data_IF_915266665394
#
_entry.id   IF_915266665394
#
_cell.length_a   1.000
_cell.length_b   1.000
_cell.length_c   1.000
_cell.angle_alpha   90.00
_cell.angle_beta   90.00
_cell.angle_gamma   90.00
#
_symmetry.space_group_name_H-M   'P 1'
#
loop_
_entity.id
_entity.type
_entity.pdbx_description
1 polymer ?
#
# COMPACT_ATOMS: atom_id res chain seq x y z
N UNK A 1 24.46 -29.51 -25.92
CA UNK A 1 23.79 -28.43 -25.27
C UNK A 1 23.47 -27.12 -26.90
N UNK A 2 22.50 -26.89 -27.17
CA UNK A 2 22.35 -25.53 -27.88
C UNK A 2 22.81 -24.12 -27.63
N UNK A 3 23.79 -23.50 -27.92
CA UNK A 3 24.41 -22.49 -27.72
C UNK A 3 23.72 -21.49 -27.61
N UNK A 4 22.42 -21.51 -28.10
CA UNK A 4 21.29 -20.31 -28.08
C UNK A 4 20.57 -20.80 -25.95
N UNK A 5 20.97 -21.58 -25.43
CA UNK A 5 20.45 -21.71 -23.98
C UNK A 5 21.10 -21.30 -23.30
N UNK A 6 22.29 -21.28 -23.64
CA UNK A 6 23.26 -20.50 -22.50
C UNK A 6 23.79 -19.01 -22.69
N UNK A 7 23.48 -18.10 -24.05
CA UNK A 7 23.29 -17.02 -24.25
C UNK A 7 21.82 -16.39 -23.20
N UNK A 8 20.97 -16.82 -23.69
CA UNK A 8 19.83 -16.80 -22.75
C UNK A 8 19.41 -16.70 -21.36
N UNK A 9 20.16 -17.87 -20.94
CA UNK A 9 20.43 -17.79 -19.54
C UNK A 9 21.30 -17.14 -19.09
N UNK A 10 22.33 -16.76 -19.29
CA UNK A 10 23.54 -15.28 -19.26
C UNK A 10 22.90 -13.87 -19.35
N UNK A 11 22.34 -13.74 -20.30
CA UNK A 11 21.87 -12.64 -20.41
C UNK A 11 20.46 -11.89 -19.07
N UNK A 12 19.56 -13.28 -18.69
CA UNK A 12 18.69 -13.26 -17.65
C UNK A 12 19.13 -12.84 -16.60
N UNK A 13 20.39 -13.97 -16.14
CA UNK A 13 21.50 -13.27 -14.73
C UNK A 13 21.80 -12.13 -14.68
N UNK A 14 22.04 -11.49 -15.60
CA UNK A 14 22.80 -9.81 -16.16
C UNK A 14 22.09 -9.48 -15.79
N UNK A 15 20.68 -9.32 -16.61
CA UNK A 15 19.30 -8.29 -15.94
C UNK A 15 18.99 -8.67 -14.91
N UNK A 16 18.85 -9.18 -13.90
CA UNK A 16 18.24 -10.04 -12.24
C UNK A 16 19.54 -9.33 -11.49
N UNK A 17 20.48 -9.55 -12.21
CA UNK A 17 21.84 -8.92 -11.42
C UNK A 17 22.09 -7.54 -11.39
N UNK A 18 21.30 -6.69 -12.39
CA UNK A 18 21.72 -5.11 -12.45
C UNK A 18 20.22 -4.63 -11.81
N UNK A 19 19.09 -5.10 -11.71
CA UNK A 19 17.89 -5.29 -11.26
C UNK A 19 17.93 -4.83 -9.93
N UNK A 20 18.92 -6.36 -9.08
CA UNK A 20 19.01 -6.37 -7.61
C UNK A 20 20.54 -5.32 -6.96
N UNK A 21 21.63 -5.49 -7.93
CA UNK A 21 22.40 -4.05 -7.58
C UNK A 21 21.67 -2.75 -7.77
N UNK A 22 20.95 -2.13 -8.56
CA UNK A 22 20.37 -1.19 -8.92
C UNK A 22 20.13 -0.47 -7.34
N UNK A 23 19.59 -0.90 -7.12
CA UNK A 23 19.18 0.13 -5.21
C UNK A 23 20.30 0.30 -4.51
N UNK A 24 21.43 -0.30 -4.88
CA UNK A 24 22.54 -0.37 -3.45
C UNK A 24 23.53 0.66 -3.99
N UNK A 25 23.46 0.61 -5.57
CA UNK A 25 24.07 1.87 -5.63
C UNK A 25 23.61 3.35 -7.04
N UNK A 26 22.13 2.89 -6.42
CA UNK A 26 21.18 4.21 -6.59
C UNK A 26 21.39 5.20 -6.38
N UNK A 27 22.03 6.86 -6.61
CA UNK A 27 22.49 7.79 -5.57
C UNK A 27 20.80 8.72 -5.37
N UNK A 28 20.99 9.11 -3.84
CA UNK A 28 20.27 9.38 -3.21
C UNK A 28 19.24 10.68 -3.77
N UNK A 29 19.42 10.91 -4.74
CA UNK A 29 19.00 12.13 -5.78
C UNK A 29 17.64 11.44 -6.55
N UNK A 30 18.82 10.51 -7.37
CA UNK A 30 17.55 9.54 -8.00
C UNK A 30 16.57 8.79 -7.47
N UNK A 31 16.74 8.56 -6.27
CA UNK A 31 16.17 8.00 -5.42
C UNK A 31 14.42 8.21 -4.86
N UNK A 32 14.80 9.84 -4.85
CA UNK A 32 14.09 10.82 -4.53
C UNK A 32 13.34 11.43 -5.49
N UNK A 33 13.95 11.52 -6.74
CA UNK A 33 13.19 11.69 -7.70
C UNK A 33 11.95 10.79 -8.22
N UNK A 34 12.08 9.63 -8.35
CA UNK A 34 11.12 8.11 -7.92
C UNK A 34 10.37 8.46 -6.87
N UNK A 35 10.67 8.80 -5.91
CA UNK A 35 9.99 8.83 -4.73
C UNK A 35 9.16 10.20 -5.08
N UNK A 36 9.73 10.94 -5.79
CA UNK A 36 8.28 12.41 -5.72
C UNK A 36 7.45 11.99 -7.15
N UNK A 37 8.23 10.93 -8.59
CA UNK A 37 7.23 10.60 -9.20
C UNK A 37 5.62 9.72 -8.33
N UNK A 38 6.59 8.67 -7.66
CA UNK A 38 5.34 7.95 -7.29
C UNK A 38 4.06 8.61 -6.16
N UNK A 39 4.63 9.20 -5.48
CA UNK A 39 3.95 9.89 -4.14
C UNK A 39 3.05 11.33 -4.94
N UNK A 40 2.00 10.66 -5.16
CA UNK A 40 0.43 11.83 -6.14
C UNK A 40 0.37 12.25 -4.84
N UNK A 41 0.32 12.52 -3.32
CA UNK A 41 -0.35 13.19 -2.33
C UNK A 41 -1.09 14.61 -2.71
N UNK A 42 -1.72 14.23 -1.92
CA UNK A 42 -2.17 15.86 -1.95
C UNK A 42 -3.12 16.38 -0.81
N UNK A 43 -3.49 17.80 -0.79
CA UNK A 43 -3.51 18.41 0.54
C UNK A 43 -4.96 17.89 1.30
N UNK A 44 -4.79 17.02 2.33
CA UNK A 44 -5.82 16.61 3.37
C UNK A 44 -7.08 17.85 3.21
N UNK A 45 -8.64 16.95 2.58
CA UNK A 45 -9.54 17.62 2.80
C UNK A 45 -10.80 16.94 3.75
N UNK A 46 -11.68 17.67 4.70
CA UNK A 46 -12.70 16.58 4.97
C UNK A 46 -13.40 15.93 4.02
N UNK A 47 -13.34 14.58 4.70
CA UNK A 47 -13.93 13.68 3.61
C UNK A 47 -15.18 12.47 4.42
N UNK A 48 -15.56 11.75 3.79
CA UNK A 48 -17.00 10.37 4.88
C UNK A 48 -16.14 9.53 5.18
N UNK A 49 -14.63 9.12 4.13
CA UNK A 49 -14.29 7.37 4.67
C UNK A 49 -12.81 7.93 4.77
N UNK A 50 -12.23 7.09 5.53
CA UNK A 50 -10.72 7.02 5.37
C UNK A 50 -10.36 5.47 5.35
N UNK A 51 -10.02 5.15 3.69
CA UNK A 51 -9.07 4.08 3.42
C UNK A 51 -7.92 3.68 3.75
N UNK A 52 -7.65 2.77 4.60
CA UNK A 52 -6.29 2.28 4.44
C UNK A 52 -5.85 1.15 4.43
N UNK A 53 -5.38 0.56 2.99
CA UNK A 53 -5.18 -0.71 2.40
C UNK A 53 -4.35 -1.57 3.21
N UNK A 54 -4.68 -2.82 3.50
CA UNK A 54 -3.83 -3.85 3.60
C UNK A 54 -1.84 -3.60 3.33
N UNK A 55 -1.54 -3.94 4.76
CA UNK A 55 -0.07 -4.25 4.49
C UNK A 55 0.39 -3.68 5.46
N UNK A 56 1.41 -2.83 5.34
CA UNK A 56 2.26 -2.02 7.02
C UNK A 56 1.27 -1.26 7.08
N UNK A 57 0.05 -1.42 8.06
CA UNK A 57 -0.32 -0.91 9.22
C UNK A 57 0.13 -0.03 9.94
N UNK A 58 1.20 -0.39 10.76
CA UNK A 58 1.84 -0.47 11.92
C UNK A 58 1.91 1.77 11.80
N UNK A 59 2.17 1.80 10.19
CA UNK A 59 2.65 3.33 10.23
C UNK A 59 1.43 4.09 9.56
N UNK A 60 0.62 3.04 8.91
CA UNK A 60 -0.39 3.70 7.80
C UNK A 60 -2.03 4.17 9.21
N UNK A 61 -2.46 3.27 10.05
CA UNK A 61 -3.24 3.47 10.38
C UNK A 61 -3.48 4.27 11.62
N UNK A 62 -1.83 4.49 12.36
CA UNK A 62 -2.03 5.96 13.54
C UNK A 62 -2.05 7.14 12.85
N UNK A 63 -1.60 6.96 11.63
CA UNK A 63 -2.18 8.50 10.99
C UNK A 63 -2.92 8.86 10.68
N UNK A 64 -3.97 7.46 10.03
CA UNK A 64 -5.20 7.87 9.33
C UNK A 64 -6.24 8.27 10.69
N UNK A 65 -5.53 7.19 12.26
CA UNK A 65 -6.50 7.90 13.04
C UNK A 65 -6.36 9.36 13.47
N UNK A 66 -4.83 9.90 13.44
CA UNK A 66 -4.57 11.49 13.53
C UNK A 66 -5.58 12.20 12.51
N UNK A 67 -5.76 11.63 11.55
CA UNK A 67 -6.59 12.70 10.70
C UNK A 67 -8.24 12.65 10.86
N UNK A 68 -8.66 11.34 11.68
CA UNK A 68 -9.74 11.22 12.44
C UNK A 68 -10.08 12.63 13.77
N UNK A 69 -8.68 12.19 14.14
CA UNK A 69 -9.11 13.21 15.60
C UNK A 69 -8.70 14.64 15.00
N UNK A 70 -8.55 14.93 13.67
CA UNK A 70 -8.52 16.11 12.74
C UNK A 70 -9.79 16.45 12.47
N UNK A 71 -10.55 15.68 12.37
CA UNK A 71 -12.27 15.85 11.89
C UNK A 71 -12.13 16.22 10.09
N UNK A 72 -10.82 15.06 9.90
CA UNK A 72 -10.96 14.91 7.92
C UNK A 72 -11.64 13.69 7.73
N UNK A 73 -11.88 12.91 8.36
CA UNK A 73 -13.17 11.98 7.94
C UNK A 73 -13.24 11.03 9.26
N UNK A 74 -14.99 10.48 9.18
CA UNK A 74 -15.69 10.18 10.39
C UNK A 74 -15.32 8.73 10.41
N UNK A 75 -14.94 7.68 9.61
CA UNK A 75 -15.03 6.61 9.62
C UNK A 75 -13.66 5.95 8.47
N UNK A 76 -13.16 4.64 9.49
CA UNK A 76 -12.38 4.18 8.75
C UNK A 76 -12.61 2.79 7.97
N UNK A 77 -11.82 2.90 6.82
CA UNK A 77 -12.42 1.66 6.12
C UNK A 77 -11.05 0.61 5.50
N UNK A 78 -11.15 -0.29 5.67
CA UNK A 78 -10.21 -1.34 6.29
C UNK A 78 -9.64 -2.12 5.25
N UNK A 79 -9.04 -3.08 4.57
CA UNK A 79 -8.16 -3.82 4.26
C UNK A 79 -7.45 -4.83 4.93
N UNK A 80 -7.54 -5.94 5.20
CA UNK A 80 -6.80 -6.67 5.94
C UNK A 80 -5.91 -7.86 5.08
N UNK A 81 -4.64 -7.83 5.62
CA UNK A 81 -4.02 -9.21 3.98
C UNK A 81 -4.73 -10.64 4.61
N UNK A 82 -4.72 -11.51 3.79
CA UNK A 82 -5.23 -12.84 3.78
C UNK A 82 -3.67 -13.67 4.24
N UNK A 83 -3.74 -13.84 5.53
CA UNK A 83 -3.03 -14.90 6.48
C UNK A 83 -2.00 -15.74 5.22
N UNK A 84 -0.97 -16.36 5.62
CA UNK A 84 -0.69 -17.31 4.87
C UNK A 84 -0.74 -18.75 5.83
N UNK A 85 -0.97 -19.23 4.61
CA UNK A 85 -1.69 -21.00 5.11
C UNK A 85 -1.24 -21.51 6.35
N UNK A 86 0.35 -21.63 6.49
CA UNK A 86 0.90 -21.48 7.75
C UNK A 86 0.25 -20.61 9.55
N UNK A 87 -0.29 -19.69 9.49
CA UNK A 87 -0.50 -18.71 10.27
C UNK A 87 -1.68 -19.44 10.38
N UNK A 88 -2.52 -19.78 9.81
CA UNK A 88 -4.25 -20.47 10.21
C UNK A 88 -3.61 -21.56 10.90
N UNK A 89 -2.95 -22.63 10.46
CA UNK A 89 -2.16 -23.86 11.43
C UNK A 89 -1.72 -23.58 12.62
N UNK A 90 -1.20 -22.53 12.71
CA UNK A 90 -0.70 -21.87 13.98
C UNK A 90 -1.45 -21.49 14.67
N UNK A 91 -2.69 -21.01 14.11
CA UNK A 91 -3.69 -20.69 15.24
C UNK A 91 -4.42 -21.73 15.84
N UNK A 92 -4.67 -22.69 14.95
CA UNK A 92 -5.28 -23.77 15.61
C UNK A 92 -4.36 -24.76 16.74
N UNK A 93 -3.30 -24.49 16.55
CA UNK A 93 -2.11 -25.13 17.53
C UNK A 93 -2.10 -23.93 19.03
N UNK A 94 -2.23 -22.71 18.56
CA UNK A 94 -1.89 -21.29 19.69
C UNK A 94 -3.11 -21.12 20.86
N UNK A 95 -4.74 -21.15 19.87
CA UNK A 95 -5.31 -21.06 20.39
C UNK A 95 -6.16 -19.57 20.37
N UNK A 96 -4.90 -19.22 19.68
CA UNK A 96 -5.29 -17.45 19.59
C UNK A 96 -5.17 -16.96 18.00
N UNK A 97 -6.19 -16.26 17.65
CA UNK A 97 -6.82 -15.65 16.61
C UNK A 97 -5.65 -14.02 16.45
N UNK A 98 -4.55 -14.32 16.15
CA UNK A 98 -3.44 -13.48 15.72
C UNK A 98 -3.27 -13.10 14.15
N UNK A 99 -4.44 -12.91 13.73
CA UNK A 99 -5.01 -12.12 12.47
C UNK A 99 -4.45 -10.63 12.55
N UNK A 100 -4.25 -10.19 11.42
CA UNK A 100 -3.67 -8.62 11.28
C UNK A 100 -5.36 -7.66 11.86
N UNK A 101 -6.47 -8.46 11.58
CA UNK A 101 -7.99 -8.12 11.79
C UNK A 101 -8.15 -7.58 13.07
N UNK A 102 -7.15 -8.80 13.62
CA UNK A 102 -7.46 -8.28 15.63
C UNK A 102 -6.49 -7.52 16.10
N UNK A 103 -5.13 -7.41 15.54
CA UNK A 103 -4.17 -6.40 15.77
C UNK A 103 -4.16 -5.11 15.67
N UNK A 104 -5.47 -4.82 14.12
CA UNK A 104 -5.65 -3.65 13.92
C UNK A 104 -6.58 -3.23 15.27
N UNK A 105 -7.99 -4.04 14.95
CA UNK A 105 -8.75 -3.42 16.11
C UNK A 105 -7.95 -3.26 17.55
N UNK A 106 -7.36 -4.56 18.02
CA UNK A 106 -6.81 -3.72 19.56
C UNK A 106 -6.01 -2.54 19.20
N UNK A 107 -5.36 -2.14 18.53
CA UNK A 107 -4.80 -0.60 18.04
C UNK A 107 -5.63 0.04 18.03
N UNK A 108 -6.59 0.32 17.84
CA UNK A 108 -8.07 1.13 17.06
C UNK A 108 -8.20 1.30 18.75
N UNK A 109 -8.33 0.32 19.33
CA UNK A 109 -9.32 0.43 20.70
C UNK A 109 -8.41 1.19 21.58
N UNK A 110 -7.30 1.20 21.55
CA UNK A 110 -5.65 2.09 22.38
C UNK A 110 -5.99 3.32 22.06
N UNK A 111 -6.10 3.72 20.43
CA UNK A 111 -6.52 5.07 20.06
C UNK A 111 -7.89 5.67 20.34
N UNK A 112 -8.71 4.73 21.24
CA UNK A 112 -9.96 5.08 21.24
C UNK A 112 -10.97 5.10 20.04
N UNK A 113 -10.71 4.84 19.02
CA UNK A 113 -11.37 4.46 17.96
C UNK A 113 -12.85 3.64 18.10
N UNK A 114 -14.25 3.99 18.22
CA UNK A 114 -15.02 2.92 18.03
C UNK A 114 -14.88 1.60 17.23
N UNK A 115 -15.87 0.55 17.28
CA UNK A 115 -15.83 -0.52 16.23
C UNK A 115 -17.08 0.37 15.07
N UNK A 116 -17.95 1.15 15.86
CA UNK A 116 -18.93 1.69 14.66
C UNK A 116 -18.20 2.09 13.71
N UNK A 117 -17.30 3.19 14.11
CA UNK A 117 -16.30 3.80 12.84
C UNK A 117 -15.70 3.24 12.17
N UNK A 118 -15.69 1.74 12.40
CA UNK A 118 -14.50 1.38 11.30
C UNK A 118 -14.88 0.15 10.47
N UNK A 119 -15.19 0.25 9.44
CA UNK A 119 -15.84 -1.14 8.49
C UNK A 119 -14.36 -1.82 7.68
N UNK A 120 -14.68 -3.20 7.89
CA UNK A 120 -13.49 -4.13 7.24
C UNK A 120 -14.10 -4.20 5.85
N UNK A 121 -13.61 -4.30 5.12
CA UNK A 121 -13.97 -4.66 3.45
C UNK A 121 -13.67 -6.23 2.99
N UNK A 122 -12.79 -6.70 3.89
CA UNK A 122 -12.04 -8.40 3.78
C UNK A 122 -10.85 -8.52 3.53
N UNK A 123 -10.19 -9.43 2.81
CA UNK A 123 -9.18 -9.99 2.95
C UNK A 123 -8.63 -9.29 1.52
N UNK A 124 -7.43 -8.85 1.32
CA UNK A 124 -6.85 -8.85 -0.11
C UNK A 124 -4.90 -9.62 0.03
N UNK A 125 -4.51 -9.78 -0.95
CA UNK A 125 -3.62 -10.32 -1.49
C UNK A 125 -2.68 -9.20 -2.58
N UNK A 126 -3.33 -8.27 -2.81
CA UNK A 126 -3.04 -7.49 -3.65
C UNK A 126 -3.32 -5.83 -4.09
N UNK A 127 -2.61 -4.71 -4.19
CA UNK A 127 -3.34 -3.25 -4.12
C UNK A 127 -4.56 -2.98 -5.38
N UNK A 128 -4.79 -4.07 -6.42
CA UNK A 128 -5.87 -4.39 -6.79
C UNK A 128 -6.88 -4.91 -6.51
N UNK A 129 -6.70 -5.99 -5.61
CA UNK A 129 -7.92 -6.48 -4.67
C UNK A 129 -8.64 -5.22 -3.62
N UNK A 130 -7.32 -4.60 -3.17
CA UNK A 130 -7.95 -3.12 -2.17
C UNK A 130 -8.72 -2.51 -3.34
N UNK A 131 -8.20 -1.83 -4.03
CA UNK A 131 -8.77 -1.24 -5.10
C UNK A 131 -10.25 -1.46 -5.36
N UNK A 132 -10.37 -2.94 -5.47
CA UNK A 132 -11.57 -3.61 -6.20
C UNK A 132 -12.40 -3.41 -5.09
N UNK A 133 -12.55 -4.16 -3.63
CA UNK A 133 -12.63 -4.32 -2.61
C UNK A 133 -13.75 -2.73 -2.16
N UNK A 134 -12.51 -1.49 -2.13
CA UNK A 134 -13.29 0.05 -2.24
C UNK A 134 -13.89 0.43 -2.97
N UNK A 135 -13.91 -0.03 -4.46
CA UNK A 135 -14.48 0.67 -5.57
C UNK A 135 -16.14 0.17 -5.08
N UNK A 136 -16.04 -1.16 -5.05
CA UNK A 136 -17.25 -2.00 -4.97
C UNK A 136 -18.30 -1.18 -3.84
N UNK A 137 -17.40 -1.15 -2.27
CA UNK A 137 -17.62 0.07 -1.46
C UNK A 137 -18.23 1.29 -1.73
N UNK A 138 -17.60 1.78 -2.33
CA UNK A 138 -17.67 3.02 -2.92
C UNK A 138 -18.89 3.76 -3.95
N UNK A 139 -19.29 2.33 -4.69
CA UNK A 139 -20.38 2.27 -5.82
C UNK A 139 -21.95 1.83 -4.94
N UNK A 140 -21.78 1.64 -3.80
CA UNK A 140 -23.28 1.63 -3.34
C UNK A 140 -23.44 2.94 -2.26
N UNK A 141 -22.50 3.89 -2.61
CA UNK A 141 -22.25 5.92 -2.03
C UNK A 141 -21.68 6.93 -2.70
N UNK A 142 -22.88 6.53 -4.01
CA UNK A 142 -22.24 7.56 -5.13
C UNK A 142 -21.81 9.12 -4.53
N UNK A 143 -22.61 9.49 -3.39
CA UNK A 143 -21.70 10.59 -3.00
C UNK A 143 -20.90 10.89 -2.19
N UNK A 144 -20.75 9.79 -1.34
CA UNK A 144 -19.38 9.68 -0.62
C UNK A 144 -17.90 9.75 -1.62
N UNK A 145 -17.23 10.58 -0.46
CA UNK A 145 -15.40 11.08 -0.70
C UNK A 145 -15.19 10.04 0.16
N UNK A 146 -13.45 9.74 -0.08
CA UNK A 146 -12.42 9.19 0.75
C UNK A 146 -11.22 9.93 1.15
N UNK A 147 -10.21 9.58 1.51
CA UNK A 147 -9.01 9.75 1.23
C UNK A 147 -8.11 8.22 1.27
N UNK A 148 -7.31 8.11 0.20
CA UNK A 148 -6.58 5.95 0.29
C UNK A 148 -5.07 7.02 0.94
N UNK A 149 -4.89 6.00 2.73
CA UNK A 149 -3.58 6.81 3.15
C UNK A 149 -2.74 5.55 2.76
N UNK A 150 -1.57 5.62 2.58
CA UNK A 150 -0.88 4.95 2.17
C UNK A 150 0.57 5.55 2.35
N UNK A 151 1.90 4.87 2.33
CA UNK A 151 3.22 5.29 1.69
C UNK A 151 3.16 6.09 0.99
N UNK A 152 4.25 6.78 0.67
CA UNK A 152 4.24 8.09 -0.24
C UNK A 152 4.41 7.16 -1.65
N UNK A 153 5.47 6.33 -1.43
CA UNK A 153 5.82 5.38 -2.86
C UNK A 153 4.47 4.38 -3.31
N UNK A 154 3.71 4.55 -2.67
CA UNK A 154 2.98 3.43 -2.74
C UNK A 154 1.32 3.92 -3.99
N UNK A 155 1.24 5.56 -3.27
CA UNK A 155 -0.10 6.02 -3.77
C UNK A 155 -0.04 5.70 -5.16
N UNK A 156 0.27 6.30 -6.22
CA UNK A 156 0.32 5.81 -7.50
C UNK A 156 0.26 4.96 -7.77
N UNK A 157 0.99 3.55 -7.09
CA UNK A 157 -0.05 2.28 -7.97
C UNK A 157 -1.43 2.11 -7.21
N UNK A 158 -1.79 2.45 -5.78
CA UNK A 158 -3.27 2.72 -5.47
C UNK A 158 -4.02 3.26 -6.14
N UNK A 159 -3.61 4.44 -6.97
CA UNK A 159 -4.70 5.33 -7.61
C UNK A 159 -5.09 4.82 -9.28
N UNK A 160 -3.74 4.16 -9.75
CA UNK A 160 -3.56 3.70 -11.04
C UNK A 160 -4.70 2.05 -11.20
N UNK A 161 -4.70 1.38 -9.87
CA UNK A 161 -5.48 0.12 -9.53
C UNK A 161 -6.56 0.62 -9.27
N UNK A 162 -7.07 1.70 -8.47
CA UNK A 162 -8.64 2.15 -8.57
C UNK A 162 -9.00 2.91 -10.02
N UNK A 163 -8.23 3.38 -10.88
CA UNK A 163 -8.65 3.93 -12.04
C UNK A 163 -9.37 2.98 -13.11
N UNK A 164 -8.72 1.82 -12.67
CA UNK A 164 -8.61 0.51 -13.43
C UNK A 164 -9.91 -0.13 -13.05
N UNK A 165 -10.26 0.16 -11.58
CA UNK A 165 -11.28 -0.65 -11.45
C UNK A 165 -12.39 -0.20 -11.77
N UNK A 166 -12.78 1.15 -10.79
CA UNK A 166 -13.61 2.29 -11.09
C UNK A 166 -13.07 3.42 -11.28
N UNK A 167 -12.85 4.22 -12.56
CA UNK A 167 -12.60 5.63 -12.66
C UNK A 167 -13.80 6.46 -12.26
N UNK A 168 -14.78 6.39 -11.95
CA UNK A 168 -15.63 7.30 -11.57
C UNK A 168 -15.65 7.40 -9.75
N UNK A 169 -15.12 6.23 -9.67
CA UNK A 169 -15.10 5.86 -7.90
C UNK A 169 -13.54 6.78 -7.35
N UNK A 170 -12.76 6.12 -8.30
CA UNK A 170 -10.94 7.14 -8.27
C UNK A 170 -11.45 8.80 -8.25
N UNK A 171 -12.09 9.46 -8.91
CA UNK A 171 -12.66 10.80 -8.90
C UNK A 171 -12.92 11.29 -7.46
N UNK A 172 -13.64 10.68 -6.46
CA UNK A 172 -13.42 10.80 -5.54
C UNK A 172 -13.00 10.99 -4.13
N UNK A 173 -11.85 10.33 -4.88
CA UNK A 173 -10.66 9.91 -3.80
C UNK A 173 -9.24 10.34 -3.59
N UNK A 174 -9.17 11.29 -2.75
CA UNK A 174 -7.59 11.90 -2.59
C UNK A 174 -6.47 10.74 -2.20
N UNK A 175 -5.50 11.27 -2.64
CA UNK A 175 -4.60 10.36 -1.88
C UNK A 175 -3.38 11.02 -0.93
N UNK A 176 -3.28 10.34 0.54
CA UNK A 176 -2.77 11.16 1.77
C UNK A 176 -1.30 10.09 2.10
N UNK A 177 -0.19 10.91 1.47
CA UNK A 177 1.23 10.08 2.22
C UNK A 177 1.43 10.17 3.68
N UNK A 178 1.57 9.16 4.41
CA UNK A 178 1.89 8.51 5.66
C UNK A 178 2.94 8.78 6.14
N UNK A 179 4.01 8.93 4.78
CA UNK A 179 5.42 8.72 5.18
C UNK A 179 6.25 9.48 4.03
N UNK A 180 7.13 11.12 4.25
CA UNK A 180 7.72 10.87 2.93
C UNK A 180 8.95 10.50 2.98
N UNK A 181 10.00 10.78 1.62
CA UNK A 181 11.12 9.73 1.52
C UNK A 181 11.79 9.79 2.72
N UNK A 182 12.25 11.03 3.34
CA UNK A 182 12.97 11.36 4.32
C UNK A 182 12.50 10.86 5.84
N UNK A 183 11.10 10.51 5.87
CA UNK A 183 10.42 9.47 7.00
C UNK A 183 10.68 8.17 6.96
N UNK A 184 10.90 7.56 5.77
CA UNK A 184 11.33 6.63 5.56
C UNK A 184 12.86 6.48 5.12
N UNK A 185 13.67 6.74 4.99
CA UNK A 185 15.06 7.00 5.64
C UNK A 185 15.62 7.09 6.67
N UNK A 186 14.82 7.95 7.63
CA UNK A 186 15.03 8.03 9.08
C UNK A 186 14.24 6.17 9.62
N UNK A 187 13.20 5.91 9.24
CA UNK A 187 12.74 4.64 9.95
C UNK A 187 13.52 3.46 9.32
N UNK A 188 14.15 3.70 8.59
CA UNK A 188 15.22 2.37 8.43
C UNK A 188 16.45 2.38 8.53
N UNK A 189 16.66 3.83 9.37
CA UNK A 189 18.15 4.08 9.48
C UNK A 189 18.98 4.14 8.46
N UNK A 190 18.73 4.97 7.39
CA UNK A 190 19.62 4.77 6.12
C UNK A 190 19.76 3.56 5.05
N UNK A 191 19.25 2.34 5.44
CA UNK A 191 19.29 1.80 5.24
C UNK A 191 18.69 1.53 3.75
N UNK A 192 19.62 0.56 3.11
CA UNK A 192 18.90 -0.11 1.71
C UNK A 192 17.69 0.09 1.30
N UNK A 193 16.60 -0.42 2.54
CA UNK A 193 15.13 -0.66 2.56
C UNK A 193 14.68 0.47 1.73
N UNK A 194 14.05 1.63 2.12
CA UNK A 194 13.61 2.27 1.38
C UNK A 194 13.78 2.61 -0.02
N UNK A 195 15.04 2.27 -0.19
CA UNK A 195 15.67 2.39 -1.82
C UNK A 195 15.12 1.24 -2.58
N UNK A 196 15.13 0.25 -1.96
CA UNK A 196 14.41 -1.04 -2.62
C UNK A 196 13.26 -0.90 -2.39
N UNK A 197 12.17 -0.22 -1.26
CA UNK A 197 11.07 0.00 -1.65
C UNK A 197 10.68 0.62 -2.69
N UNK A 198 11.09 1.88 -2.89
CA UNK A 198 10.94 3.05 -4.11
C UNK A 198 11.23 2.43 -5.42
N UNK A 199 12.14 1.19 -5.67
CA UNK A 199 13.06 0.64 -6.43
C UNK A 199 11.62 -0.77 -6.81
N UNK A 200 10.98 -1.10 -5.98
CA UNK A 200 10.30 -2.31 -6.10
C UNK A 200 8.75 -1.75 -7.23
N UNK A 201 8.65 -0.64 -6.23
CA UNK A 201 7.56 0.10 -6.83
C UNK A 201 7.02 0.48 -8.03
N UNK A 202 8.67 1.23 -8.57
CA UNK A 202 8.69 1.96 -9.91
C UNK A 202 8.52 0.90 -10.89
N UNK A 203 9.32 -0.65 -10.64
CA UNK A 203 9.27 -1.77 -11.25
C UNK A 203 7.68 -2.76 -11.38
N UNK A 204 6.69 -2.32 -10.07
CA UNK A 204 5.61 -2.66 -10.72
C UNK A 204 4.60 -1.58 -11.24
N UNK A 205 4.99 -0.69 -11.21
CA UNK A 205 4.46 0.63 -12.57
C UNK A 205 5.04 0.22 -13.57
N UNK A 206 6.13 0.07 -14.14
CA UNK A 206 6.30 -0.59 -15.45
C UNK A 206 5.38 -1.57 -15.88
N UNK A 207 5.87 -3.11 -15.31
CA UNK A 207 4.51 -3.80 -15.82
C UNK A 207 2.98 -3.60 -15.70
N UNK A 208 2.32 -2.51 -15.06
CA UNK A 208 1.23 -1.86 -15.15
C UNK A 208 0.96 -1.27 -16.44
N UNK A 209 2.18 -0.06 -16.72
CA UNK A 209 2.23 -0.34 -18.17
C UNK A 209 2.35 -0.93 -19.30
N UNK A 210 2.75 -2.08 -19.12
CA UNK A 210 2.55 -3.03 -20.40
C UNK A 210 1.62 -3.90 -20.21
N UNK A 211 0.66 -3.82 -19.26
CA UNK A 211 -0.68 -4.74 -19.27
C UNK A 211 -0.45 -6.31 -19.01
N UNK A 212 0.59 -6.20 -17.92
CA UNK A 212 1.25 -7.47 -17.38
C UNK A 212 0.65 -7.68 -16.16
N UNK A 213 -0.16 -6.91 -15.74
CA UNK A 213 -0.85 -6.53 -14.15
C UNK A 213 -2.37 -6.98 -13.98
#
# INVERSE_FOLDING_TARGET
>A
MRKGFVYGFLAACLVWTAILVTPLVMPKAVSRTIFSFLDVSQEPRRVDYLLVPSGSLFYRLPFAVGLMDRRLGDTLVLTVTEPPRWRREMRDIAGEDLTEGSLVLKLLRSHGVSETQVVFLGQSRSTWQDARLFSDFLAARPAATALAVSDGYHLRRIRLSMARTNAAAEQRVLYIASSTFDDLLRRDNESSDAYQQVFKESIKLIFYALGRA
#
